data_IF_786322361842
#
_entry.id   IF_786322361842
#
_cell.length_a   1.000
_cell.length_b   1.000
_cell.length_c   1.000
_cell.angle_alpha   90.00
_cell.angle_beta   90.00
_cell.angle_gamma   90.00
#
_symmetry.space_group_name_H-M   'P 1'
#
loop_
_entity.id
_entity.type
_entity.pdbx_description
1 polymer ?
#
# COMPACT_ATOMS: atom_id res chain seq x y z
N UNK A 1 0.73 18.56 -17.06
CA UNK A 1 -0.34 17.18 -16.66
C UNK A 1 -0.71 16.83 -17.84
N UNK A 2 -0.43 15.63 -18.51
CA UNK A 2 -0.85 14.95 -19.01
C UNK A 2 -2.46 14.92 -18.97
N UNK A 3 -3.43 14.23 -19.75
CA UNK A 3 -4.88 13.35 -19.51
C UNK A 3 -4.74 12.45 -18.84
N UNK A 4 -4.66 12.14 -17.78
CA UNK A 4 -4.34 10.33 -16.96
C UNK A 4 -5.91 9.93 -16.87
N UNK A 5 -6.21 8.87 -17.76
CA UNK A 5 -7.95 8.32 -17.20
C UNK A 5 -7.75 7.93 -15.68
N UNK A 6 -8.86 8.33 -15.02
CA UNK A 6 -9.36 8.07 -13.80
C UNK A 6 -9.99 6.31 -13.58
N UNK A 7 -9.71 5.74 -13.17
CA UNK A 7 -9.71 4.31 -13.55
C UNK A 7 -11.17 3.92 -12.46
N UNK A 8 -11.27 4.27 -11.11
CA UNK A 8 -12.09 4.34 -9.99
C UNK A 8 -11.58 5.99 -8.99
N UNK A 9 -13.15 6.04 -8.37
CA UNK A 9 -13.91 6.62 -7.82
C UNK A 9 -13.98 5.58 -6.32
N UNK A 10 -12.48 5.86 -5.61
CA UNK A 10 -13.00 4.76 -4.32
C UNK A 10 -13.76 5.76 -3.14
N UNK A 11 -14.57 5.72 -2.36
CA UNK A 11 -14.94 6.05 -1.24
C UNK A 11 -14.34 5.64 0.18
N UNK A 12 -13.89 6.25 1.31
CA UNK A 12 -13.27 5.69 2.35
C UNK A 12 -14.22 5.30 3.21
N UNK A 13 -15.21 5.09 3.13
CA UNK A 13 -16.56 4.50 4.30
C UNK A 13 -15.89 3.39 4.76
N UNK A 14 -15.44 3.08 5.87
CA UNK A 14 -15.40 1.76 6.30
C UNK A 14 -14.56 0.68 6.28
N UNK A 15 -13.24 0.86 5.83
CA UNK A 15 -12.49 -0.18 4.76
C UNK A 15 -11.15 0.35 5.54
N UNK A 16 -10.26 -1.51 6.04
CA UNK A 16 -8.84 -0.97 6.62
C UNK A 16 -7.84 -0.58 5.75
N UNK A 17 -7.34 0.26 5.55
CA UNK A 17 -6.39 -0.16 4.80
C UNK A 17 -5.35 -1.06 5.51
N UNK A 18 -4.08 -1.79 4.59
CA UNK A 18 -3.09 -1.97 5.17
C UNK A 18 -2.00 -1.57 5.01
N UNK A 19 -1.20 -1.45 5.79
CA UNK A 19 0.30 -0.27 6.18
C UNK A 19 1.00 -0.71 7.05
N UNK A 20 1.96 -0.11 7.15
CA UNK A 20 3.07 -0.86 7.96
C UNK A 20 3.44 0.46 8.77
N UNK A 21 3.84 -0.04 10.51
CA UNK A 21 3.58 1.08 10.85
C UNK A 21 2.38 2.06 11.19
N UNK A 22 1.17 1.91 10.97
CA UNK A 22 0.15 2.39 11.13
C UNK A 22 -0.06 3.39 9.92
N UNK A 23 0.59 3.44 8.97
CA UNK A 23 0.83 4.28 7.85
C UNK A 23 0.14 3.47 6.62
N UNK A 24 -0.61 3.87 6.18
CA UNK A 24 -1.51 3.05 4.86
C UNK A 24 -0.93 3.42 3.92
N UNK A 25 -0.88 2.37 2.88
CA UNK A 25 0.33 1.85 1.91
C UNK A 25 -0.45 2.94 0.84
N UNK A 26 -1.61 3.55 0.57
CA UNK A 26 -2.01 4.48 -0.18
C UNK A 26 -0.57 5.82 -0.05
N UNK A 27 -0.62 6.03 1.07
CA UNK A 27 0.44 7.27 1.29
C UNK A 27 1.53 7.24 1.10
N UNK A 28 2.32 6.07 0.99
CA UNK A 28 3.34 6.05 0.59
C UNK A 28 3.98 5.43 -1.25
N UNK A 29 2.41 5.53 -1.71
CA UNK A 29 2.08 4.83 -3.08
C UNK A 29 3.36 4.80 -4.02
N UNK A 30 3.64 6.52 -4.08
CA UNK A 30 4.74 6.94 -5.19
C UNK A 30 6.16 6.26 -4.73
N UNK A 31 6.17 6.47 -3.54
CA UNK A 31 7.71 5.85 -2.93
C UNK A 31 7.63 4.34 -3.31
N UNK A 32 6.77 3.75 -3.25
CA UNK A 32 6.58 1.81 -3.32
C UNK A 32 6.89 2.26 -4.98
N UNK A 33 5.95 2.99 -6.13
CA UNK A 33 6.15 2.57 -7.09
C UNK A 33 7.32 2.96 -7.90
N UNK A 34 8.30 4.37 -7.43
CA UNK A 34 9.51 4.34 -7.93
C UNK A 34 10.31 3.17 -7.51
N UNK A 35 9.99 2.68 -6.19
CA UNK A 35 10.95 1.52 -6.20
C UNK A 35 10.68 0.54 -6.99
N UNK A 36 9.63 0.37 -7.15
CA UNK A 36 9.24 -1.12 -8.39
C UNK A 36 9.88 -0.57 -9.72
N UNK A 37 9.60 0.56 -10.34
CA UNK A 37 10.01 1.02 -11.37
C UNK A 37 11.70 0.96 -11.54
N UNK A 38 12.31 1.60 -10.46
CA UNK A 38 13.75 1.41 -10.32
C UNK A 38 14.25 -0.21 -10.49
N UNK A 39 13.88 -1.16 -9.88
CA UNK A 39 14.16 -2.46 -10.22
C UNK A 39 13.90 -3.56 -10.64
N UNK A 40 12.31 -3.26 -11.29
CA UNK A 40 12.04 -3.95 -11.98
C UNK A 40 11.04 -3.58 -13.21
N UNK A 41 10.98 -2.14 -13.64
CA UNK A 41 10.63 -1.72 -14.68
C UNK A 41 9.23 -1.58 -14.88
N UNK A 42 9.24 -0.86 -16.01
CA UNK A 42 7.48 0.19 -15.99
C UNK A 42 6.54 -0.52 -15.80
N UNK A 43 6.74 -2.03 -16.05
CA UNK A 43 5.58 -3.12 -16.71
C UNK A 43 4.87 -3.55 -15.18
N UNK A 44 5.96 -4.37 -14.40
CA UNK A 44 5.18 -4.24 -12.53
C UNK A 44 4.65 -2.61 -11.78
N UNK A 45 5.53 -1.60 -12.28
CA UNK A 45 5.32 -0.42 -11.62
C UNK A 45 3.83 0.19 -12.03
N UNK A 46 3.56 -0.47 -13.32
CA UNK A 46 2.28 0.60 -14.03
C UNK A 46 1.05 -0.63 -13.59
N UNK A 47 1.54 -1.45 -13.15
CA UNK A 47 0.38 -2.74 -12.73
C UNK A 47 -0.40 -2.02 -11.29
N UNK A 48 0.37 -1.24 -10.93
CA UNK A 48 -0.40 -0.72 -9.34
C UNK A 48 -0.97 0.61 -9.95
N UNK A 49 -2.15 1.07 -10.17
CA UNK A 49 -2.71 2.36 -9.85
C UNK A 49 -1.93 3.48 -9.10
N UNK A 50 -1.63 4.50 -9.70
CA UNK A 50 -1.29 5.77 -8.56
C UNK A 50 -2.56 6.14 -7.65
N UNK A 51 -2.77 5.89 -6.58
CA UNK A 51 -4.03 6.78 -5.64
C UNK A 51 -3.89 8.36 -5.04
N UNK A 52 -4.53 9.36 -5.34
CA UNK A 52 -4.59 10.27 -5.12
C UNK A 52 -5.87 10.49 -3.90
N UNK A 53 -5.27 11.40 -3.18
CA UNK A 53 -6.03 11.69 -1.74
C UNK A 53 -6.77 12.90 -2.56
N UNK A 54 -8.37 12.85 -2.60
CA UNK A 54 -9.20 14.08 -3.02
C UNK A 54 -8.88 15.22 -2.10
N UNK A 55 -8.90 16.50 -2.40
CA UNK A 55 -8.86 17.63 -1.15
C UNK A 55 -9.70 17.55 0.28
N UNK A 56 -10.85 17.14 0.23
CA UNK A 56 -12.10 16.77 1.07
C UNK A 56 -11.75 15.86 1.87
N UNK A 57 -10.62 15.20 1.78
CA UNK A 57 -10.87 13.79 2.45
C UNK A 57 -11.50 12.13 2.07
N UNK A 58 -12.63 12.63 1.98
CA UNK A 58 -14.09 11.85 1.56
C UNK A 58 -13.46 10.56 0.73
N UNK A 59 -12.35 10.41 0.24
CA UNK A 59 -11.89 9.53 -0.76
C UNK A 59 -10.59 9.37 -1.23
N UNK A 60 -9.75 8.13 -2.40
CA UNK A 60 -9.26 8.09 -2.96
C UNK A 60 -9.45 7.82 -4.26
N UNK A 61 -8.75 8.77 -5.18
CA UNK A 61 -8.94 8.38 -6.53
C UNK A 61 -7.64 7.36 -7.52
N UNK A 62 -7.83 6.16 -8.22
CA UNK A 62 -6.83 5.19 -8.26
C UNK A 62 -6.75 5.81 -10.00
N UNK A 63 -5.43 6.40 -10.42
CA UNK A 63 -4.55 6.87 -11.73
C UNK A 63 -4.09 6.10 -12.21
N UNK A 64 -4.38 5.26 -13.86
CA UNK A 64 -2.94 4.47 -14.68
C UNK A 64 -2.45 5.55 -14.82
N UNK A 65 -0.94 4.56 -14.53
CA UNK A 65 0.01 5.59 -15.44
C UNK A 65 0.12 5.77 -16.87
N UNK A 66 -0.25 4.98 -17.48
CA UNK A 66 -0.32 5.07 -19.00
C UNK A 66 -2.16 5.64 -19.31
N UNK A 67 -2.16 6.32 -20.09
CA UNK A 67 -2.92 6.44 -21.04
C UNK A 67 -3.94 5.62 -21.94
N UNK A 68 -4.88 5.62 -22.08
CA UNK A 68 -5.92 4.52 -23.21
C UNK A 68 -7.06 4.42 -22.85
N UNK A 69 -7.93 3.30 -24.07
CA UNK A 69 -8.86 3.10 -23.55
C UNK A 69 -8.95 2.21 -22.58
N UNK A 70 -10.29 2.19 -21.18
CA UNK A 70 -10.56 1.52 -20.47
C UNK A 70 -11.43 0.49 -19.88
N UNK A 71 -11.41 -0.47 -20.08
CA UNK A 71 -12.17 -1.46 -19.96
C UNK A 71 -12.43 -2.24 -18.32
N UNK A 72 -13.46 -3.13 -18.39
CA UNK A 72 -13.06 -3.32 -16.89
C UNK A 72 -13.12 -4.93 -16.96
N UNK A 73 -12.44 -5.51 -16.34
CA UNK A 73 -11.42 -6.82 -15.86
C UNK A 73 -13.21 -7.65 -16.16
N UNK A 74 -14.21 -7.18 -15.74
CA UNK A 74 -15.88 -7.97 -15.18
C UNK A 74 -16.46 -7.84 -16.79
N UNK A 75 -15.65 -7.17 -17.86
CA UNK A 75 -16.88 -6.99 -19.24
C UNK A 75 -15.72 -8.18 -20.05
N UNK A 76 -14.90 -8.73 -19.76
CA UNK A 76 -14.06 -9.43 -20.62
C UNK A 76 -14.51 -10.68 -20.93
N UNK A 77 -14.25 -11.19 -22.11
CA UNK A 77 -14.16 -12.62 -22.30
C UNK A 77 -13.28 -13.63 -21.72
N UNK A 78 -13.29 -14.68 -21.59
CA UNK A 78 -12.85 -15.89 -20.80
C UNK A 78 -11.02 -15.64 -20.92
N UNK A 79 -11.00 -15.34 -22.41
CA UNK A 79 -9.80 -15.73 -22.88
C UNK A 79 -8.73 -14.71 -22.57
N UNK A 80 -9.34 -13.31 -22.52
CA UNK A 80 -9.02 -12.10 -22.12
C UNK A 80 -8.82 -11.90 -20.86
N UNK A 81 -9.55 -12.68 -20.14
CA UNK A 81 -9.32 -12.93 -18.75
C UNK A 81 -8.30 -13.59 -17.87
N UNK A 82 -8.44 -14.98 -18.88
CA UNK A 82 -7.13 -15.81 -18.38
C UNK A 82 -5.53 -15.21 -18.68
N UNK A 83 -5.50 -14.64 -20.09
CA UNK A 83 -4.42 -13.62 -20.37
C UNK A 83 -3.83 -12.41 -19.52
N UNK A 84 -4.78 -11.75 -19.05
CA UNK A 84 -4.72 -10.65 -18.24
C UNK A 84 -4.14 -10.97 -16.51
N UNK A 85 -5.03 -12.12 -16.35
CA UNK A 85 -4.84 -13.11 -14.89
C UNK A 85 -2.91 -13.27 -14.81
N UNK A 86 -2.88 -14.01 -15.73
CA UNK A 86 -1.46 -14.38 -15.95
C UNK A 86 -0.34 -13.26 -16.17
N UNK A 87 -0.91 -12.35 -16.68
CA UNK A 87 0.04 -11.18 -16.52
C UNK A 87 -0.03 -10.45 -15.25
N UNK A 88 -1.18 -10.59 -14.71
CA UNK A 88 -1.22 -9.60 -13.37
C UNK A 88 -0.26 -10.66 -12.50
N UNK A 89 -0.79 -11.75 -12.26
CA UNK A 89 0.46 -12.82 -11.21
C UNK A 89 1.66 -13.04 -11.70
N UNK A 90 2.25 -13.01 -12.99
CA UNK A 90 3.59 -12.71 -13.21
C UNK A 90 4.27 -11.40 -12.38
N UNK A 91 3.46 -10.29 -12.66
CA UNK A 91 3.93 -8.80 -12.38
C UNK A 91 3.91 -9.02 -10.61
N UNK A 92 3.00 -9.20 -10.31
CA UNK A 92 2.64 -9.60 -8.71
C UNK A 92 3.70 -10.48 -7.82
N UNK A 93 4.51 -11.54 -8.89
CA UNK A 93 5.44 -12.66 -8.20
C UNK A 93 6.83 -11.93 -8.42
N UNK A 94 6.70 -10.96 -9.33
CA UNK A 94 7.66 -10.17 -9.31
C UNK A 94 8.30 -9.17 -8.38
N UNK A 95 6.88 -8.58 -7.76
CA UNK A 95 7.23 -7.68 -6.44
C UNK A 95 7.14 -8.23 -5.38
N UNK A 96 6.88 -9.37 -5.30
CA UNK A 96 6.83 -9.76 -3.88
C UNK A 96 7.78 -10.05 -3.78
N UNK A 97 8.49 -11.04 -4.78
CA UNK A 97 10.08 -11.69 -4.80
C UNK A 97 10.84 -10.06 -4.73
N UNK A 98 10.87 -8.76 -4.96
CA UNK A 98 11.59 -7.70 -4.62
C UNK A 98 11.29 -7.50 -3.01
N UNK A 99 10.04 -7.51 -2.58
CA UNK A 99 9.44 -7.29 -1.49
C UNK A 99 10.46 -8.19 -0.31
N UNK A 100 10.14 -9.75 -0.27
CA UNK A 100 10.96 -10.73 0.23
C UNK A 100 12.88 -10.02 0.53
N UNK A 101 13.48 -10.11 -0.63
CA UNK A 101 14.36 -9.55 -1.02
C UNK A 101 14.85 -8.45 0.05
N UNK A 102 14.31 -7.07 0.01
CA UNK A 102 14.33 -6.11 1.07
C UNK A 102 14.09 -6.44 2.25
N UNK A 103 13.04 -7.48 2.45
CA UNK A 103 12.69 -7.72 4.01
C UNK A 103 13.95 -8.44 4.35
N UNK A 104 14.59 -8.85 4.13
CA UNK A 104 15.65 -9.94 4.56
C UNK A 104 16.93 -8.92 4.24
N UNK A 105 17.11 -7.64 3.72
CA UNK A 105 18.31 -6.47 4.47
C UNK A 105 18.70 -6.86 5.78
N UNK A 106 19.74 -6.96 5.83
CA UNK A 106 20.71 -6.78 7.29
C UNK A 106 20.60 -4.99 7.78
N UNK A 107 21.02 -4.47 6.76
CA UNK A 107 21.49 -3.77 6.69
C UNK A 107 21.12 -2.20 6.58
N UNK A 108 20.08 -2.49 6.56
CA UNK A 108 18.91 -0.95 6.65
C UNK A 108 17.02 -1.51 6.97
N UNK A 109 17.07 -0.77 7.97
CA UNK A 109 15.64 -0.88 8.42
C UNK A 109 14.58 -0.36 7.50
N UNK A 110 15.22 0.92 6.89
CA UNK A 110 14.22 1.37 5.98
C UNK A 110 13.90 0.41 4.44
N UNK A 111 15.09 -0.50 3.78
CA UNK A 111 14.87 -1.52 3.50
C UNK A 111 13.68 -2.28 3.38
N UNK A 112 13.58 -2.64 5.05
CA UNK A 112 12.68 -3.70 5.83
C UNK A 112 11.76 -3.64 5.62
N UNK A 113 11.69 -2.20 5.94
CA UNK A 113 9.78 -1.54 5.58
C UNK A 113 9.74 -1.59 4.39
N UNK A 114 10.25 -0.88 3.50
CA UNK A 114 10.05 -0.82 2.08
C UNK A 114 9.53 -2.59 1.63
N UNK A 115 10.43 -3.31 1.76
CA UNK A 115 10.01 -4.70 1.78
C UNK A 115 8.51 -5.23 2.46
N UNK A 116 8.40 -5.21 2.95
CA UNK A 116 6.85 -5.22 4.15
C UNK A 116 5.97 -4.51 3.27
N UNK A 117 5.95 -3.22 3.21
CA UNK A 117 5.14 -2.55 2.27
C UNK A 117 5.06 -2.84 0.93
N UNK A 118 5.92 -3.68 -0.14
CA UNK A 118 6.02 -3.82 -1.24
C UNK A 118 4.98 -5.99 -1.21
N UNK A 119 5.40 -6.68 -0.11
CA UNK A 119 4.49 -7.34 0.36
C UNK A 119 3.11 -7.23 0.41
N UNK A 120 2.21 -6.28 1.38
CA UNK A 120 1.39 -5.96 1.70
C UNK A 120 0.38 -5.12 0.27
N UNK A 121 1.66 -4.30 -0.73
CA UNK A 121 0.60 -3.59 -1.96
C UNK A 121 0.54 -4.54 -3.01
N UNK A 122 0.55 -6.29 -2.68
CA UNK A 122 -0.06 -7.06 -3.81
C UNK A 122 -1.14 -7.47 -3.41
N UNK A 123 -1.75 -7.31 -2.32
CA UNK A 123 -3.10 -7.39 -1.93
C UNK A 123 -4.24 -6.36 -2.82
N UNK A 124 -5.14 -7.26 -2.98
CA UNK A 124 -6.27 -6.48 -3.56
C UNK A 124 -7.67 -6.97 -3.12
N UNK A 125 -8.39 -6.57 -2.96
CA UNK A 125 -10.17 -6.68 -2.14
C UNK A 125 -10.62 -7.75 -3.17
N UNK A 126 -10.85 -7.85 -4.08
CA UNK A 126 -11.38 -8.36 -5.59
C UNK A 126 -10.99 -8.33 -7.13
N UNK A 127 -11.30 -9.32 -7.34
CA UNK A 127 -11.11 -9.06 -8.93
C UNK A 127 -11.61 -7.63 -9.86
N UNK A 128 -12.93 -7.45 -9.03
CA UNK A 128 -13.31 -6.17 -9.49
C UNK A 128 -12.72 -4.88 -9.70
N UNK A 129 -11.57 -4.96 -8.63
CA UNK A 129 -10.51 -4.20 -9.25
C UNK A 129 -9.53 -3.93 -10.00
N UNK A 130 -9.70 -4.88 -11.36
CA UNK A 130 -8.75 -4.78 -12.06
C UNK A 130 -9.28 -4.21 -13.64
N UNK A 131 -8.43 -3.51 -14.19
CA UNK A 131 -9.25 -2.62 -15.17
C UNK A 131 -7.66 -2.90 -16.39
N UNK A 132 -8.38 -3.07 -17.70
CA UNK A 132 -7.12 -2.76 -19.18
C UNK A 132 -7.68 -1.40 -19.29
N UNK A 133 -6.09 -1.08 -19.80
CA UNK A 133 -5.89 0.23 -20.06
C UNK A 133 -4.70 -0.25 -21.27
N UNK A 134 -5.61 0.08 -22.48
CA UNK A 134 -4.98 -0.09 -23.78
C UNK A 134 -4.44 -1.39 -23.60
N UNK A 135 -5.38 -2.37 -23.64
CA UNK A 135 -4.81 -3.95 -23.30
C UNK A 135 -4.02 -4.46 -22.03
N UNK A 136 -3.77 -3.27 -21.30
CA UNK A 136 -2.58 -3.83 -19.94
C UNK A 136 -3.28 -3.19 -18.63
N UNK A 137 -2.94 -5.01 -17.79
CA UNK A 137 -3.95 -4.86 -16.74
C UNK A 137 -3.39 -3.75 -15.51
N UNK A 138 -4.47 -3.17 -14.67
CA UNK A 138 -4.04 -2.22 -13.15
C UNK A 138 -5.01 -2.75 -12.79
N UNK A 139 -4.04 -2.68 -11.60
CA UNK A 139 -5.04 -2.89 -10.14
C UNK A 139 -5.43 -1.68 -9.41
N UNK A 140 -6.40 -1.33 -9.13
CA UNK A 140 -6.86 -0.30 -8.38
C UNK A 140 -7.01 -0.56 -6.68
N UNK A 141 -7.22 -0.15 -5.93
CA UNK A 141 -7.58 -0.52 -3.87
C UNK A 141 -6.55 -1.40 -4.04
N UNK A 142 -5.13 -1.65 -4.33
CA UNK A 142 -4.29 -2.46 -4.04
C UNK A 142 -3.66 -1.88 -2.33
N UNK A 143 -3.51 -2.70 -1.33
CA UNK A 143 -2.77 -2.91 -0.18
C UNK A 143 -4.50 -2.36 0.72
N UNK A 144 -5.35 -3.43 0.28
CA UNK A 144 -6.51 -3.24 1.47
C UNK A 144 -6.95 -4.73 0.83
N UNK A 145 -7.79 -4.86 2.50
CA UNK A 145 -8.11 -6.07 2.63
C UNK A 145 -9.00 -6.94 1.82
N UNK A 146 -9.42 -8.21 1.36
CA UNK A 146 -10.62 -8.92 1.28
C UNK A 146 -11.72 -7.95 1.36
N UNK A 147 -12.22 -7.95 2.74
CA UNK A 147 -13.74 -7.57 3.19
C UNK A 147 -13.53 -6.11 3.27
N UNK A 148 -12.86 -5.28 2.58
CA UNK A 148 -13.05 -3.90 2.52
C UNK A 148 -13.89 -3.76 0.84
N UNK A 149 -14.01 -4.85 0.23
CA UNK A 149 -15.10 -4.49 -1.24
C UNK A 149 -16.28 -3.82 -0.82
N UNK A 150 -17.04 -4.04 0.33
CA UNK A 150 -18.20 -3.18 0.50
C UNK A 150 -18.31 -1.38 1.04
N UNK A 151 -17.06 -1.30 1.45
CA UNK A 151 -16.37 0.29 1.69
C UNK A 151 -15.89 0.77 0.69
N UNK A 152 -15.47 0.20 -0.11
CA UNK A 152 -14.20 0.71 -1.41
C UNK A 152 -15.78 0.16 -2.59
N UNK A 153 -16.61 1.28 -3.25
CA UNK A 153 -17.06 1.15 -3.61
C UNK A 153 -16.76 1.98 -4.88
N UNK A 154 -16.85 1.38 -5.86
CA UNK A 154 -15.90 1.25 -7.62
C UNK A 154 -17.09 2.45 -8.12
N UNK A 155 -16.85 3.36 -8.33
CA UNK A 155 -17.57 4.38 -8.95
C UNK A 155 -16.91 4.90 -10.51
N UNK A 156 -17.16 3.97 -11.35
CA UNK A 156 -16.75 4.57 -13.04
C UNK A 156 -17.06 5.89 -13.57
N UNK A 157 -15.84 6.59 -13.51
CA UNK A 157 -15.81 8.03 -13.72
C UNK A 157 -16.82 7.63 -15.36
N UNK A 158 -17.97 8.82 -15.44
CA UNK A 158 -18.48 8.76 -17.15
C UNK A 158 -17.46 9.02 -18.13
N UNK A 159 -17.57 7.91 -19.09
CA UNK A 159 -16.51 8.16 -20.08
C UNK A 159 -16.52 9.71 -20.61
N UNK A 160 -14.81 10.14 -20.39
CA UNK A 160 -14.51 11.21 -20.88
C UNK A 160 -14.66 11.83 -22.29
N UNK A 161 -15.28 12.36 -23.26
CA UNK A 161 -15.33 12.30 -24.37
C UNK A 161 -14.21 12.72 -25.62
N UNK A 162 -13.72 11.58 -25.91
CA UNK A 162 -12.93 11.80 -27.13
C UNK A 162 -13.36 12.23 -28.26
N UNK A 163 -13.09 13.58 -28.48
CA UNK A 163 -13.04 13.95 -29.75
C UNK A 163 -13.07 13.17 -30.84
N UNK A 164 -14.22 12.87 -32.04
CA UNK A 164 -14.43 11.29 -32.55
C UNK A 164 -13.79 12.71 -33.96
N UNK A 165 -12.84 11.83 -34.49
CA UNK A 165 -11.66 11.71 -35.51
C UNK A 165 -12.67 11.56 -36.69
N UNK A 166 -12.94 12.36 -37.35
CA UNK A 166 -14.22 11.50 -38.39
C UNK A 166 -13.69 10.89 -39.56
N UNK A 167 -13.93 9.88 -39.90
CA UNK A 167 -13.84 8.72 -40.95
C UNK A 167 -14.17 9.58 -42.61
N UNK A 168 -13.58 9.13 -43.37
CA UNK A 168 -13.51 9.42 -44.72
C UNK A 168 -14.89 9.34 -45.28
N UNK A 169 -15.58 10.30 -45.96
CA UNK A 169 -16.47 10.19 -46.57
C UNK A 169 -16.08 10.20 -48.40
N UNK A 170 -16.08 8.75 -49.06
CA UNK A 170 -16.03 8.76 -50.36
C UNK A 170 -16.84 9.36 -50.54
N UNK A 171 -16.31 10.56 -51.81
CA UNK A 171 -17.07 11.27 -52.99
C UNK A 171 -16.10 11.42 -54.12
N UNK A 172 -16.44 11.49 -55.32
CA UNK A 172 -15.87 11.22 -56.55
C UNK A 172 -15.58 12.33 -57.27
N UNK A 173 -14.83 12.82 -58.18
CA UNK A 173 -14.13 13.52 -59.01
C UNK A 173 -13.71 15.08 -59.00
N UNK A 174 -12.83 15.04 -58.71
CA UNK A 174 -11.99 16.15 -60.18
C UNK A 174 -12.05 17.79 -60.20
N UNK A 175 -10.99 18.59 -60.35
CA UNK A 175 -9.59 18.39 -60.02
C UNK A 175 -9.37 19.81 -59.77
N UNK A 176 -7.92 20.15 -59.46
CA UNK A 176 -7.08 21.20 -59.26
C UNK A 176 -7.03 21.92 -57.78
N UNK A 177 -6.18 22.13 -56.85
CA UNK A 177 -4.99 22.78 -56.87
C UNK A 177 -4.48 22.57 -55.64
N UNK A 178 -3.08 22.15 -56.07
CA UNK A 178 -1.99 21.63 -55.42
C UNK A 178 -1.37 23.02 -54.81
N UNK A 179 -1.42 23.11 -53.52
CA UNK A 179 -0.79 24.30 -52.70
C UNK A 179 0.63 23.65 -52.02
N UNK A 180 1.39 24.22 -52.39
CA UNK A 180 3.16 23.44 -51.81
C UNK A 180 2.66 23.37 -50.49
N UNK A 181 2.76 21.98 -49.89
CA UNK A 181 2.92 21.61 -48.46
C UNK A 181 4.38 22.79 -48.06
N UNK A 182 3.97 23.46 -47.37
CA UNK A 182 4.84 24.19 -46.09
C UNK A 182 5.43 22.85 -45.39
N UNK A 183 6.86 22.93 -46.29
CA UNK A 183 8.41 22.38 -45.07
C UNK A 183 7.66 22.30 -43.85
N UNK A 184 6.92 21.13 -43.81
CA UNK A 184 6.54 19.72 -42.72
C UNK A 184 8.60 19.73 -41.89
N UNK A 185 8.86 20.88 -41.43
CA UNK A 185 10.26 20.37 -40.40
C UNK A 185 9.77 21.22 -39.44
N UNK A 186 9.94 20.59 -38.44
CA UNK A 186 10.07 21.05 -37.17
C UNK A 186 8.94 21.65 -36.38
N UNK A 187 8.02 21.14 -35.58
CA UNK A 187 7.43 21.87 -35.06
C UNK A 187 8.49 22.01 -33.57
N UNK A 188 9.53 21.83 -33.40
CA UNK A 188 10.47 21.55 -32.31
C UNK A 188 11.40 22.89 -32.62
N UNK A 189 11.46 23.50 -33.83
CA UNK A 189 12.03 24.89 -33.96
C UNK A 189 10.49 25.76 -33.96
N UNK A 190 9.74 25.73 -33.73
CA UNK A 190 8.71 26.69 -33.69
C UNK A 190 8.38 26.64 -31.99
N UNK A 191 8.65 25.87 -31.31
CA UNK A 191 8.92 26.08 -29.99
C UNK A 191 9.98 26.45 -29.42
N UNK A 192 11.15 26.09 -30.51
CA UNK A 192 12.89 26.77 -29.60
C UNK A 192 12.42 28.44 -30.16
N UNK A 193 11.91 28.62 -31.33
CA UNK A 193 11.74 29.99 -32.00
C UNK A 193 10.84 30.88 -30.83
N UNK A 194 9.75 30.63 -30.45
CA UNK A 194 9.14 30.56 -28.87
C UNK A 194 9.92 31.07 -27.84
N UNK A 195 10.33 30.15 -27.57
CA UNK A 195 11.34 29.78 -26.33
C UNK A 195 12.20 31.06 -26.06
N UNK A 196 12.85 31.03 -27.30
CA UNK A 196 13.93 32.08 -27.82
C UNK A 196 12.92 33.41 -27.19
N UNK A 197 11.91 33.45 -27.84
CA UNK A 197 11.18 34.75 -27.94
C UNK A 197 11.00 35.45 -26.56
N UNK A 198 10.69 34.80 -26.22
CA UNK A 198 10.30 34.09 -24.78
C UNK A 198 11.80 35.04 -23.62
N UNK A 199 12.50 33.90 -23.90
CA UNK A 199 13.93 34.39 -23.30
C UNK A 199 14.10 35.62 -23.26
N UNK A 200 14.00 36.13 -24.86
CA UNK A 200 14.43 37.40 -25.19
C UNK A 200 13.36 38.56 -24.26
N UNK A 201 12.31 38.55 -24.43
CA UNK A 201 11.77 39.47 -23.64
C UNK A 201 11.18 39.32 -22.59
N UNK A 202 11.91 38.55 -21.64
CA UNK A 202 12.74 37.83 -20.27
C UNK A 202 14.05 38.86 -20.04
N UNK A 203 14.70 38.68 -20.79
CA UNK A 203 15.64 39.60 -20.99
C UNK A 203 15.58 41.19 -21.23
N UNK A 204 14.62 41.45 -22.04
CA UNK A 204 14.61 42.45 -22.45
C UNK A 204 13.63 43.39 -21.44
N UNK A 205 12.39 42.84 -20.77
CA UNK A 205 11.89 43.40 -19.36
C UNK A 205 13.09 43.04 -18.04
N UNK A 206 13.86 42.51 -18.16
CA UNK A 206 14.80 42.78 -17.21
C UNK A 206 15.83 44.01 -17.19
N UNK A 207 16.37 44.23 -18.68
CA UNK A 207 16.67 45.23 -18.89
C UNK A 207 16.38 46.12 -18.49
N UNK A 208 14.95 46.30 -19.08
CA UNK A 208 14.42 47.89 -18.74
C UNK A 208 13.73 47.97 -17.22
N UNK A 209 13.42 47.13 -16.16
CA UNK A 209 13.46 47.21 -15.20
C UNK A 209 15.00 47.41 -14.49
N UNK A 210 16.06 47.01 -15.14
CA UNK A 210 17.60 48.14 -14.41
C UNK A 210 17.71 48.91 -14.99
N UNK A 211 16.99 49.75 -16.47
CA UNK A 211 17.57 50.74 -16.41
C UNK A 211 15.97 52.11 -15.51
N UNK A 212 14.78 51.11 -15.73
CA UNK A 212 13.72 52.23 -14.99
C UNK A 212 14.09 52.02 -13.14
N UNK A 213 14.74 50.69 -12.89
CA UNK A 213 15.19 51.50 -11.29
C UNK A 213 16.41 50.75 -11.06
N UNK A 214 17.77 52.07 -11.35
CA UNK A 214 18.73 52.02 -10.66
C UNK A 214 18.85 51.43 -9.26
N UNK A 215 19.15 49.97 -9.33
CA UNK A 215 18.69 49.61 -7.78
C UNK A 215 20.40 49.02 -7.47
N UNK A 216 20.81 50.37 -6.30
CA UNK A 216 22.18 50.28 -5.78
C UNK A 216 22.04 48.92 -4.89
N UNK A 217 23.11 48.31 -5.25
CA UNK A 217 23.54 46.61 -4.27
C UNK A 217 23.22 46.73 -2.86
N UNK A 218 22.85 48.35 -2.41
CA UNK A 218 23.08 48.47 -0.84
C UNK A 218 21.44 48.76 -0.30
N UNK A 219 20.44 48.44 -0.76
CA UNK A 219 19.26 48.25 0.00
C UNK A 219 19.68 47.52 0.65
N UNK A 220 19.97 48.14 2.06
CA UNK A 220 19.40 47.92 3.52
C UNK A 220 18.05 47.37 3.54
N UNK A 221 17.79 46.22 3.80
CA UNK A 221 16.42 45.85 4.10
C UNK A 221 15.89 47.11 5.71
N UNK A 222 16.38 48.10 5.89
CA UNK A 222 15.58 48.66 7.00
C UNK A 222 14.33 48.75 6.49
N UNK A 223 14.33 47.86 7.81
CA UNK A 223 13.09 47.90 8.60
C UNK A 223 11.96 49.32 8.48
N UNK A 224 11.14 48.71 8.03
CA UNK A 224 9.76 49.30 8.40
C UNK A 224 9.25 49.25 10.18
N UNK A 225 9.97 49.50 10.58
CA UNK A 225 9.88 49.31 11.94
C UNK A 225 8.52 49.93 12.48
N UNK A 226 7.41 49.43 12.21
CA UNK A 226 6.00 49.43 12.94
C UNK A 226 6.52 48.82 14.15
N UNK A 227 6.28 49.80 15.53
CA UNK A 227 5.81 49.41 16.82
C UNK A 227 5.44 48.60 17.10
N UNK A 228 6.14 47.09 17.07
CA UNK A 228 5.65 46.08 17.54
C UNK A 228 4.27 45.44 18.25
N UNK A 229 3.40 45.21 17.63
CA UNK A 229 2.16 44.73 19.11
C UNK A 229 2.81 43.88 19.90
N UNK A 230 2.27 44.01 21.11
CA UNK A 230 2.92 42.99 22.18
C UNK A 230 3.27 41.55 21.54
N UNK A 231 4.02 40.91 22.22
CA UNK A 231 4.29 39.62 22.01
C UNK A 231 2.87 38.46 22.34
N UNK A 232 2.79 37.58 21.21
CA UNK A 232 1.65 36.65 22.05
C UNK A 232 2.12 35.99 23.51
N UNK A 233 1.57 35.75 24.23
CA UNK A 233 1.89 35.24 25.19
C UNK A 233 2.98 33.39 24.77
N UNK A 234 3.63 33.17 25.31
CA UNK A 234 4.31 32.14 25.13
C UNK A 234 3.59 30.99 25.17
N UNK A 235 3.16 29.65 23.87
CA UNK A 235 2.62 28.61 24.27
C UNK A 235 2.72 27.91 25.83
N UNK A 236 1.47 27.61 26.02
CA UNK A 236 1.97 27.24 27.64
C UNK A 236 3.10 25.99 27.82
N UNK A 237 3.80 26.09 28.59
CA UNK A 237 5.19 24.89 28.59
C UNK A 237 4.49 23.83 28.97
N UNK A 238 3.97 22.50 27.69
CA UNK A 238 4.00 20.97 28.13
C UNK A 238 4.38 20.87 29.27
N UNK A 239 5.43 20.97 29.70
CA UNK A 239 6.67 19.85 30.94
C UNK A 239 5.61 19.65 32.20
N UNK A 240 4.32 20.88 32.46
CA UNK A 240 3.67 20.32 34.01
C UNK A 240 2.68 18.73 33.38
N UNK A 241 1.82 18.70 32.25
CA UNK A 241 1.29 18.35 31.25
C UNK A 241 1.71 16.85 31.33
N UNK A 242 3.03 16.49 30.74
CA UNK A 242 4.20 15.51 30.57
C UNK A 242 4.41 14.83 31.69
N UNK A 243 4.81 15.88 33.00
CA UNK A 243 4.98 15.20 33.80
C UNK A 243 3.93 14.67 34.92
N UNK A 244 3.05 15.38 35.25
CA UNK A 244 1.48 14.81 35.56
C UNK A 244 1.09 13.78 34.72
N UNK A 245 1.61 13.21 33.60
CA UNK A 245 1.28 12.02 32.88
C UNK A 245 2.51 10.68 33.06
N UNK A 246 3.20 11.29 33.43
CA UNK A 246 4.53 10.42 33.56
C UNK A 246 4.38 9.81 34.79
N UNK A 247 3.71 10.91 36.19
CA UNK A 247 3.35 10.21 37.62
C UNK A 247 2.41 9.52 37.93
N UNK A 248 1.27 9.81 36.84
CA UNK A 248 -0.11 8.84 36.64
C UNK A 248 0.56 7.69 36.32
N UNK A 249 1.16 6.87 35.43
CA UNK A 249 1.68 6.10 35.00
C UNK A 249 2.41 5.36 35.88
N UNK A 250 3.62 5.95 36.53
CA UNK A 250 4.10 5.40 37.96
C UNK A 250 3.61 5.16 38.92
N UNK A 251 2.07 5.72 39.24
CA UNK A 251 1.29 5.27 39.86
C UNK A 251 0.27 3.97 39.68
N UNK A 252 -0.08 3.92 38.31
CA UNK A 252 -0.68 2.97 37.97
C UNK A 252 0.26 1.56 37.87
N UNK A 253 1.51 1.92 37.55
CA UNK A 253 2.61 0.90 37.57
C UNK A 253 2.75 0.20 38.73
N UNK A 254 3.02 1.15 40.20
CA UNK A 254 3.10 0.30 41.20
C UNK A 254 2.19 -0.02 41.80
N UNK A 255 0.91 0.40 41.43
CA UNK A 255 -0.59 -0.53 41.81
C UNK A 255 -0.65 -1.88 41.43
N UNK A 256 -1.26 -1.93 39.57
CA UNK A 256 -0.08 -3.07 39.14
C UNK A 256 0.58 -4.27 39.66
N UNK A 257 2.11 -3.79 40.13
CA UNK A 257 2.64 -4.77 40.63
C UNK A 257 2.25 -5.02 42.31
N UNK A 258 1.55 -3.90 42.91
CA UNK A 258 1.22 -4.61 44.27
C UNK A 258 -0.09 -5.85 44.05
N UNK A 259 -0.80 -5.81 42.98
CA UNK A 259 -2.06 -6.41 42.57
C UNK A 259 -1.46 -7.73 42.26
N UNK A 260 -0.70 -7.89 41.41
CA UNK A 260 0.61 -8.81 41.17
C UNK A 260 0.95 -9.57 42.09
N UNK A 261 1.70 -8.96 43.52
CA UNK A 261 1.93 -9.43 44.26
C UNK A 261 1.19 -10.19 45.13
N UNK A 262 0.30 -9.49 45.39
CA UNK A 262 -0.78 -10.72 46.25
C UNK A 262 -1.54 -11.02 45.51
N UNK A 263 -2.01 -11.07 44.06
CA UNK A 263 -2.01 -12.46 43.56
C UNK A 263 -1.02 -13.75 43.52
N UNK A 264 0.27 -13.65 43.32
CA UNK A 264 1.36 -14.49 43.93
C UNK A 264 1.17 -15.06 45.11
N UNK A 265 1.06 -14.31 46.50
CA UNK A 265 0.45 -14.94 47.78
C UNK A 265 -0.70 -15.43 47.77
N UNK A 266 -1.73 -15.20 47.25
CA UNK A 266 -2.64 -16.12 47.03
C UNK A 266 -2.95 -17.38 46.22
N UNK A 267 -2.04 -17.40 45.31
CA UNK A 267 -1.63 -18.95 44.63
C UNK A 267 -0.98 -19.13 45.82
N UNK A 268 -0.07 -19.00 46.00
CA UNK A 268 1.13 -19.93 47.09
C UNK A 268 0.04 -20.63 47.60
N UNK A 269 -0.76 -19.72 48.85
CA UNK A 269 -1.53 -20.25 49.87
C UNK A 269 -2.35 -20.96 49.00
N UNK A 270 -3.19 -21.30 48.10
CA UNK A 270 -4.16 -21.90 47.36
C UNK A 270 -2.97 -23.06 47.05
N UNK A 271 -2.09 -23.00 46.80
CA UNK A 271 -1.16 -24.53 46.29
C UNK A 271 -0.33 -25.10 47.67
N UNK A 272 -0.47 -24.50 49.01
CA UNK A 272 -0.39 -25.06 49.57
C UNK A 272 -1.53 -25.70 50.10
N UNK A 273 -2.53 -25.32 50.28
CA UNK A 273 -4.30 -26.02 50.68
C UNK A 273 -4.13 -26.88 49.66
N UNK A 274 -3.71 -27.32 48.51
CA UNK A 274 -3.94 -28.54 47.67
C UNK A 274 -3.05 -29.63 48.19
N UNK A 275 -4.32 -30.72 48.68
CA UNK A 275 -3.26 -31.93 49.33
C UNK A 275 -2.99 -32.90 48.07
N UNK A 276 -1.73 -33.20 47.85
CA UNK A 276 -1.00 -34.66 46.72
C UNK A 276 -1.98 -36.05 46.98
N UNK A 277 -2.39 -36.24 45.27
CA UNK A 277 -3.18 -37.39 45.69
C UNK A 277 -2.20 -38.27 46.23
N UNK A 278 -2.84 -39.38 47.25
CA UNK A 278 -1.70 -41.16 47.63
C UNK A 278 -1.93 -41.98 46.53
N UNK A 279 -1.12 -42.31 45.57
CA UNK A 279 -1.26 -43.60 44.86
C UNK A 279 -1.49 -44.86 45.62
N UNK A 280 -2.72 -45.15 44.87
CA UNK A 280 -3.35 -46.53 45.58
C UNK A 280 -3.08 -47.60 45.46
N UNK A 281 -2.84 -48.32 47.20
CA UNK A 281 -1.79 -49.64 47.07
C UNK A 281 -1.78 -50.36 46.52
N UNK A 282 -0.39 -51.14 46.13
CA UNK A 282 -0.96 -52.03 44.81
C UNK A 282 -1.78 -53.36 45.66
N UNK A 283 -2.99 -54.28 44.39
CA UNK A 283 -3.37 -55.05 44.62
C UNK A 283 -2.62 -56.71 45.26
N UNK A 284 -2.92 -57.58 45.55
CA UNK A 284 -2.19 -58.41 46.39
C UNK A 284 -2.10 -59.45 44.83
N UNK A 285 -0.86 -60.35 44.82
CA UNK A 285 -0.58 -61.25 43.67
C UNK A 285 -1.76 -62.41 43.40
N UNK A 286 -1.67 -62.41 42.53
CA UNK A 286 -3.17 -63.59 42.09
C UNK A 286 -2.73 -65.15 42.18
N UNK A 287 -3.40 -66.10 43.31
CA UNK A 287 -2.89 -67.46 43.09
C UNK A 287 -2.53 -68.39 42.32
N UNK A 288 -1.53 -69.30 42.39
CA UNK A 288 -1.04 -70.13 41.79
C UNK A 288 -2.04 -71.06 40.98
N UNK A 289 -1.99 -71.38 39.60
CA UNK A 289 -2.49 -71.87 38.42
C UNK A 289 -3.17 -73.44 38.91
N UNK A 290 -4.03 -73.60 38.70
CA UNK A 290 -4.36 -74.70 39.41
C UNK A 290 -4.18 -75.95 38.02
N UNK A 291 -3.25 -76.87 38.05
CA UNK A 291 -3.06 -78.06 37.10
C UNK A 291 -4.28 -78.69 36.92
N UNK A 292 -4.92 -78.74 35.74
CA UNK A 292 -5.78 -79.23 34.75
C UNK A 292 -5.01 -80.95 34.84
N UNK A 293 -4.86 -81.97 35.23
CA UNK A 293 -4.97 -83.36 35.24
C UNK A 293 -5.94 -84.08 34.02
N UNK A 294 -5.23 -84.39 32.47
CA UNK A 294 -6.50 -86.02 32.65
C UNK A 294 -5.31 -86.66 32.05
N UNK A 295 -5.39 -87.88 31.19
CA UNK A 295 -6.66 -89.14 32.18
C UNK A 295 -5.92 -90.32 32.63
N UNK A 296 -6.41 -91.05 33.34
CA UNK A 296 -5.43 -92.86 33.10
C UNK A 296 -6.26 -93.68 32.45
N UNK A 297 -6.17 -95.12 32.41
CA UNK A 297 -4.87 -95.88 31.75
C UNK A 297 -4.75 -96.71 31.07
N UNK A 298 -3.63 -97.25 30.82
CA UNK A 298 -3.31 -98.72 30.01
C UNK A 298 -2.51 -99.41 31.18
N UNK A 299 -2.69 -100.64 31.49
CA UNK A 299 -1.63 -101.62 31.97
C UNK A 299 -1.23 -102.34 31.05
N UNK A 300 -0.09 -103.37 31.82
CA UNK A 300 0.14 -104.56 31.85
C UNK A 300 1.72 -104.89 31.72
N UNK A 301 2.05 -106.23 32.17
CA UNK A 301 1.89 -106.84 33.52
C UNK A 301 3.40 -107.26 33.58
N UNK A 302 3.38 -108.15 34.64
CA UNK A 302 4.43 -109.29 34.87
C UNK A 302 5.32 -108.99 35.67
N UNK A 303 5.81 -109.26 36.97
CA UNK A 303 6.43 -110.36 37.44
C UNK A 303 8.08 -110.69 37.38
N UNK A 304 8.52 -111.21 38.14
CA UNK A 304 8.22 -112.28 39.19
C UNK A 304 8.72 -111.67 40.77
#
# INVERSE_FOLDING_TARGET
MGDRPTLILTTRLGVRPLGVRGDALHNVAGQLLAVIRRRLGDGPADLLAEPQLREGGDGIDWYAARSGDVRRFADLNESERAAALETVETRLTAIRSLGAVLTESTGSEEARLIGRSLELATARPSDDFIFLVDGEPVIAAWGYEADAVAGLAAFAPPPVPVPARPAPAVMASAPAAVLPARLAWAPWLSALLFGLLLLLLLLITSWLLRTCAPVDPSLNIATLETPAPPAPEPPPDPTPLLKASLDSEEADQNKLRAELAALETELKDKVAQCKPIEPPKPPPPPPPPVAKAPPPPLRDPSMP
#
